data_IF_158340686132
#
_entry.id   IF_158340686132
#
_cell.length_a   1.000
_cell.length_b   1.000
_cell.length_c   1.000
_cell.angle_alpha   90.00
_cell.angle_beta   90.00
_cell.angle_gamma   90.00
#
_symmetry.space_group_name_H-M   'P 1'
#
loop_
_entity.id
_entity.type
_entity.pdbx_description
1 polymer ?
#
# COMPACT_ATOMS: atom_id res chain seq x y z
N UNK A 1 -20.53 6.59 -20.78
CA UNK A 1 -21.07 5.91 -19.20
C UNK A 1 -20.01 5.79 -18.78
N UNK A 2 -19.69 6.38 -17.78
CA UNK A 2 -18.40 6.29 -16.53
C UNK A 2 -18.80 5.67 -16.26
N UNK A 3 -17.64 4.23 -15.63
CA UNK A 3 -16.98 3.50 -15.43
C UNK A 3 -17.28 4.01 -13.65
N UNK A 4 -17.68 3.64 -13.01
CA UNK A 4 -17.33 3.64 -11.35
C UNK A 4 -15.77 3.60 -11.08
N UNK A 5 -15.21 4.99 -10.94
CA UNK A 5 -13.47 4.43 -10.37
C UNK A 5 -13.66 3.51 -9.19
N UNK A 6 -13.38 2.28 -9.75
CA UNK A 6 -12.72 1.40 -8.98
C UNK A 6 -12.23 1.79 -7.10
N UNK A 7 -12.39 1.15 -6.14
CA UNK A 7 -11.79 1.73 -5.15
C UNK A 7 -10.55 1.12 -5.20
N UNK A 8 -9.73 1.88 -4.25
CA UNK A 8 -8.42 1.95 -3.98
C UNK A 8 -8.03 0.40 -3.45
N UNK A 9 -7.07 -0.38 -3.58
CA UNK A 9 -7.13 -1.83 -3.37
C UNK A 9 -6.38 -1.15 -1.97
N UNK A 10 -7.05 -2.28 -0.82
CA UNK A 10 -6.65 -2.24 0.59
C UNK A 10 -5.37 -2.00 0.61
N UNK A 11 -4.22 -2.69 -0.04
CA UNK A 11 -2.53 -2.62 0.47
C UNK A 11 -2.02 -0.82 -0.22
N UNK A 12 -2.68 -0.28 -0.95
CA UNK A 12 -2.66 0.90 -1.59
C UNK A 12 -2.72 1.96 -0.59
N UNK A 13 -4.02 1.30 0.12
CA UNK A 13 -4.35 2.48 1.39
C UNK A 13 -4.02 2.29 2.23
N UNK A 14 -3.40 1.21 2.54
CA UNK A 14 -2.95 0.75 3.66
C UNK A 14 -0.86 1.31 3.48
N UNK A 15 -0.45 1.55 2.56
CA UNK A 15 0.76 1.76 2.15
C UNK A 15 1.14 3.39 2.20
N UNK A 16 -0.16 3.97 1.67
CA UNK A 16 -0.43 5.47 1.51
C UNK A 16 -0.25 6.01 3.21
N UNK A 17 -1.43 5.89 3.44
CA UNK A 17 -1.73 6.37 5.12
C UNK A 17 -0.69 5.68 6.02
N UNK A 18 -0.47 4.66 6.25
CA UNK A 18 1.07 4.38 7.02
C UNK A 18 1.63 5.23 7.08
N UNK A 19 2.42 5.43 5.73
CA UNK A 19 3.66 6.78 5.41
C UNK A 19 3.33 7.83 5.48
N UNK A 20 2.05 8.18 5.88
CA UNK A 20 1.73 9.88 5.76
C UNK A 20 1.84 9.65 7.08
N UNK A 21 1.44 8.90 8.20
CA UNK A 21 1.42 8.85 9.65
C UNK A 21 2.42 8.77 10.43
N UNK A 22 3.61 7.61 9.74
CA UNK A 22 4.90 8.06 10.23
C UNK A 22 5.68 9.21 9.84
N UNK A 23 5.26 9.63 8.67
CA UNK A 23 6.26 11.24 8.59
C UNK A 23 5.44 12.35 8.94
N UNK A 24 4.43 12.14 9.89
CA UNK A 24 3.21 12.97 11.10
C UNK A 24 2.55 14.25 10.09
N UNK A 25 2.36 13.32 8.73
CA UNK A 25 1.73 14.30 7.88
C UNK A 25 -0.37 14.00 8.58
N UNK A 26 -0.39 13.30 9.29
CA UNK A 26 -2.16 13.16 9.44
C UNK A 26 -1.74 12.50 10.71
N UNK A 27 -3.34 12.30 11.52
CA UNK A 27 -3.00 11.56 13.03
C UNK A 27 -3.35 10.37 12.71
N UNK A 28 -3.17 9.17 13.86
CA UNK A 28 -3.27 7.93 13.59
C UNK A 28 -4.63 7.57 13.58
N UNK A 29 -5.85 8.43 13.98
CA UNK A 29 -6.99 7.77 13.59
C UNK A 29 -7.65 8.17 12.02
N UNK A 30 -7.08 9.49 11.64
CA UNK A 30 -7.32 9.56 10.08
C UNK A 30 -6.51 8.75 9.17
N UNK A 31 -5.44 8.32 9.34
CA UNK A 31 -4.68 7.28 9.07
C UNK A 31 -5.32 5.61 9.14
N UNK A 32 -5.78 5.61 10.04
CA UNK A 32 -6.38 3.87 10.79
C UNK A 32 -8.14 4.31 9.71
N UNK A 33 -8.97 5.12 9.72
CA UNK A 33 -9.66 5.37 9.19
C UNK A 33 -9.98 5.68 7.78
N UNK A 34 -9.40 5.99 7.05
CA UNK A 34 -8.68 6.23 5.71
C UNK A 34 -7.92 4.59 4.96
N UNK A 35 -7.43 4.17 5.87
CA UNK A 35 -7.57 2.50 5.84
C UNK A 35 -7.96 1.61 5.48
N UNK A 36 -9.01 2.16 6.88
CA UNK A 36 -10.36 0.95 6.72
C UNK A 36 -11.61 1.30 5.41
N UNK A 37 -11.55 2.63 5.03
CA UNK A 37 -12.01 3.23 4.50
C UNK A 37 -13.74 2.54 4.20
N UNK A 38 -14.40 1.78 3.47
CA UNK A 38 -15.65 1.63 3.38
C UNK A 38 -16.04 0.01 3.85
N UNK A 39 -14.50 -0.61 4.29
CA UNK A 39 -14.43 -1.64 5.20
C UNK A 39 -15.06 -1.92 6.71
N UNK A 40 -15.51 -3.02 6.88
CA UNK A 40 -16.07 -3.04 7.98
C UNK A 40 -15.17 -3.11 9.02
N UNK A 41 -14.03 -3.75 9.04
CA UNK A 41 -13.10 -3.42 10.06
C UNK A 41 -12.04 -4.65 9.06
N UNK A 42 -10.55 -3.51 9.96
CA UNK A 42 -9.01 -4.29 9.67
C UNK A 42 -8.64 -4.27 10.55
N UNK A 43 -8.30 -5.98 10.42
CA UNK A 43 -7.62 -6.61 11.67
C UNK A 43 -6.42 -7.03 11.32
N UNK A 44 -5.26 -7.47 11.83
CA UNK A 44 -3.92 -7.69 11.73
C UNK A 44 -3.17 -8.82 12.40
N UNK A 45 -2.70 -10.34 12.02
CA UNK A 45 -2.77 -11.69 12.65
C UNK A 45 -1.27 -11.62 12.52
N UNK A 46 -0.13 -12.76 13.40
CA UNK A 46 0.52 -12.85 13.28
C UNK A 46 1.84 -11.77 13.60
N UNK A 47 1.45 -10.85 14.05
CA UNK A 47 2.34 -9.82 14.97
C UNK A 47 3.53 -10.03 15.39
N UNK A 48 4.42 -9.68 15.02
CA UNK A 48 5.79 -9.73 15.71
C UNK A 48 5.74 -9.57 17.91
N UNK A 49 5.90 -10.35 18.25
CA UNK A 49 5.78 -9.63 19.87
C UNK A 49 4.04 -9.37 20.44
N UNK A 50 3.25 -10.08 19.77
CA UNK A 50 1.89 -9.99 19.96
C UNK A 50 0.78 -10.66 19.98
N UNK A 51 0.09 -11.70 20.96
CA UNK A 51 -0.42 -12.57 20.53
C UNK A 51 -1.79 -12.45 20.12
N UNK A 52 -2.01 -13.41 19.14
CA UNK A 52 -3.26 -13.78 18.04
C UNK A 52 -3.88 -12.30 17.51
N UNK A 53 -5.31 -11.98 17.13
CA UNK A 53 -5.65 -10.86 15.73
C UNK A 53 -5.56 -9.60 16.58
N UNK A 54 -5.07 -8.78 15.88
CA UNK A 54 -4.92 -6.99 16.62
C UNK A 54 -6.17 -6.22 15.69
N UNK A 55 -6.53 -5.21 16.35
CA UNK A 55 -7.16 -4.06 14.93
C UNK A 55 -6.17 -3.30 14.53
N UNK A 56 -6.50 -2.94 13.59
CA UNK A 56 -5.46 -1.78 12.68
C UNK A 56 -5.04 -0.89 13.15
N UNK A 57 -5.28 -0.13 14.56
CA UNK A 57 -4.87 0.90 14.76
C UNK A 57 -3.75 0.09 15.80
N UNK A 58 -3.94 -0.54 16.70
CA UNK A 58 -2.63 -1.48 16.99
C UNK A 58 -1.80 -1.95 16.43
N UNK A 59 -2.16 -2.22 15.64
CA UNK A 59 -0.58 -3.09 14.32
C UNK A 59 -0.03 -1.59 13.95
N UNK A 60 -0.35 -0.54 13.61
CA UNK A 60 -0.03 0.89 12.86
C UNK A 60 1.03 0.75 14.45
N UNK A 61 0.88 0.92 15.66
CA UNK A 61 1.40 1.39 16.76
C UNK A 61 2.82 0.45 17.03
N UNK A 62 1.95 -1.08 16.74
CA UNK A 62 2.89 -2.33 16.97
C UNK A 62 4.65 -1.65 15.80
N UNK A 63 3.79 -1.56 14.68
CA UNK A 63 5.24 -1.71 13.07
C UNK A 63 6.21 -0.61 13.18
N UNK A 64 5.38 0.62 13.75
CA UNK A 64 6.18 1.88 14.63
C UNK A 64 7.06 1.50 15.21
N UNK A 65 6.67 1.03 16.58
CA UNK A 65 7.92 0.61 17.31
C UNK A 65 8.66 -0.36 17.23
N UNK A 66 8.64 -1.33 16.09
CA UNK A 66 9.47 -1.92 15.49
C UNK A 66 10.15 -1.16 14.28
N UNK A 67 10.37 -0.16 14.26
CA UNK A 67 11.15 0.75 13.19
C UNK A 67 10.89 0.83 11.60
N UNK A 68 9.12 0.62 11.84
CA UNK A 68 8.82 0.75 10.55
C UNK A 68 9.06 2.51 10.46
N UNK A 69 9.38 2.85 8.67
CA UNK A 69 9.50 4.10 8.68
C UNK A 69 8.65 4.56 7.33
N UNK A 70 8.18 3.85 6.70
CA UNK A 70 7.51 3.84 5.18
C UNK A 70 6.62 2.40 5.30
N UNK A 71 5.93 2.41 4.50
CA UNK A 71 5.56 1.30 3.27
C UNK A 71 4.90 1.29 2.00
N UNK A 72 5.06 0.30 1.58
CA UNK A 72 5.41 -0.10 -0.23
C UNK A 72 4.93 -1.30 -0.40
N UNK A 73 3.76 -1.18 -1.27
CA UNK A 73 2.85 -1.53 -2.11
C UNK A 73 3.71 -2.85 -3.23
N UNK A 74 3.14 -4.40 -2.83
CA UNK A 74 3.06 -5.11 -3.84
C UNK A 74 2.22 -5.68 -4.68
N UNK A 75 1.79 -5.38 -5.91
CA UNK A 75 1.17 -5.75 -6.78
C UNK A 75 1.73 -6.88 -7.89
N UNK A 76 1.35 -7.62 -7.59
CA UNK A 76 2.14 -8.79 -8.62
C UNK A 76 0.86 -9.28 -9.58
N UNK A 77 1.58 -8.23 -11.00
CA UNK A 77 1.13 -9.14 -12.40
C UNK A 77 1.86 -10.13 -13.12
N UNK A 78 0.98 -11.20 -13.35
CA UNK A 78 1.75 -12.35 -14.46
C UNK A 78 2.56 -12.35 -15.38
N UNK A 79 3.86 -12.63 -14.72
CA UNK A 79 5.23 -12.34 -15.51
C UNK A 79 5.81 -11.27 -15.22
N UNK A 80 5.04 -10.40 -13.73
CA UNK A 80 6.04 -9.16 -13.21
C UNK A 80 6.43 -9.50 -11.68
N UNK A 81 7.83 -9.92 -11.67
CA UNK A 81 7.96 -9.89 -10.14
C UNK A 81 8.34 -8.25 -9.42
N UNK A 82 8.05 -7.16 -10.21
CA UNK A 82 8.57 -5.98 -9.29
C UNK A 82 7.91 -5.78 -8.18
N UNK A 83 8.23 -5.14 -6.96
CA UNK A 83 7.59 -5.28 -6.10
C UNK A 83 7.01 -6.63 -4.83
N UNK A 84 7.69 -7.62 -5.64
CA UNK A 84 8.15 -8.66 -4.79
C UNK A 84 9.44 -8.64 -3.89
N UNK A 85 9.29 -8.73 -2.53
CA UNK A 85 10.56 -8.52 -1.84
C UNK A 85 11.36 -9.87 -1.08
N UNK A 86 10.46 -10.99 -1.69
CA UNK A 86 10.49 -11.75 -0.83
C UNK A 86 10.39 -11.81 1.03
N UNK A 87 10.73 -13.20 1.88
CA UNK A 87 11.06 -14.74 1.16
C UNK A 87 9.87 -15.17 0.33
N UNK A 88 10.45 -16.43 -0.36
CA UNK A 88 9.27 -17.21 -0.88
C UNK A 88 7.91 -17.33 -0.60
N UNK A 89 7.74 -17.85 1.13
CA UNK A 89 6.73 -17.46 1.72
C UNK A 89 5.56 -16.43 1.45
N UNK A 90 6.62 -15.02 1.28
CA UNK A 90 5.66 -13.85 1.46
C UNK A 90 5.41 -13.81 0.08
N UNK A 91 5.89 -14.27 -0.95
CA UNK A 91 5.37 -13.77 -2.44
C UNK A 91 4.76 -15.20 -2.61
N UNK A 92 4.53 -15.91 -2.38
CA UNK A 92 3.30 -17.04 -3.03
C UNK A 92 1.93 -16.24 -2.02
N UNK A 93 2.02 -15.76 -0.92
CA UNK A 93 0.90 -15.28 -0.16
C UNK A 93 0.24 -13.92 -1.08
N UNK A 94 1.43 -12.88 -1.30
CA UNK A 94 1.29 -11.85 -2.12
C UNK A 94 0.76 -12.27 -3.73
N UNK A 95 1.34 -13.33 -4.32
CA UNK A 95 0.60 -13.70 -5.70
C UNK A 95 -0.75 -14.20 -5.25
N UNK A 96 -0.86 -14.86 -4.85
CA UNK A 96 -2.52 -16.11 -4.12
C UNK A 96 -2.82 -14.44 -3.74
N UNK A 97 -2.84 -13.64 -3.00
CA UNK A 97 -4.22 -12.72 -2.82
C UNK A 97 -4.02 -11.59 -3.63
N UNK A 98 -3.24 -11.38 -4.43
CA UNK A 98 -2.63 -10.60 -6.02
C UNK A 98 -2.26 -9.02 -5.15
N UNK A 99 -2.23 -9.15 -3.65
CA UNK A 99 -1.86 -8.13 -3.61
C UNK A 99 -1.00 -7.74 -2.12
N UNK A 100 0.15 -7.13 -1.38
CA UNK A 100 0.52 -7.10 -0.37
C UNK A 100 1.41 -5.59 -0.19
N UNK A 101 1.49 -5.69 1.54
CA UNK A 101 2.47 -4.61 1.73
C UNK A 101 3.71 -5.05 2.28
N UNK A 102 4.88 -4.19 2.43
CA UNK A 102 6.07 -4.32 2.52
C UNK A 102 5.95 -2.91 3.44
N UNK A 103 6.42 -3.15 4.50
CA UNK A 103 7.05 -2.69 5.72
C UNK A 103 8.50 -2.13 6.04
N UNK A 104 8.89 -0.98 5.36
CA UNK A 104 10.29 -0.42 5.46
C UNK A 104 10.98 -0.56 6.74
N UNK A 105 11.89 -0.73 7.26
CA UNK A 105 12.33 -0.55 8.60
C UNK A 105 12.33 -1.61 9.49
N UNK A 106 11.08 -2.80 8.95
CA UNK A 106 10.83 -3.39 9.75
C UNK A 106 10.75 -5.08 9.46
N UNK A 107 11.52 -5.48 8.26
CA UNK A 107 11.56 -6.77 7.74
C UNK A 107 10.83 -7.49 7.99
N UNK A 108 9.36 -6.89 7.31
CA UNK A 108 8.06 -7.43 7.44
C UNK A 108 7.07 -7.20 6.57
N UNK A 109 6.08 -7.94 6.01
CA UNK A 109 5.17 -7.55 4.99
C UNK A 109 3.69 -8.27 5.70
N UNK A 110 2.86 -7.44 5.16
CA UNK A 110 1.63 -8.01 4.79
C UNK A 110 0.99 -8.61 4.02
N UNK A 111 -0.19 -9.08 4.21
CA UNK A 111 -1.08 -9.90 2.93
C UNK A 111 -2.20 -9.76 3.40
N UNK A 112 -3.12 -9.25 2.37
CA UNK A 112 -4.58 -9.20 2.93
C UNK A 112 -5.57 -10.07 2.52
N UNK A 113 -6.68 -10.25 3.12
CA UNK A 113 -7.48 -11.76 2.74
C UNK A 113 -9.01 -11.12 3.21
N UNK A 114 -9.76 -10.73 2.17
CA UNK A 114 -11.18 -10.77 2.74
C UNK A 114 -11.93 -11.61 3.65
N UNK A 115 -12.40 -11.04 4.90
CA UNK A 115 -13.09 -11.38 5.80
C UNK A 115 -14.61 -10.68 6.16
N UNK A 116 -15.80 -11.53 5.58
CA UNK A 116 -16.61 -10.90 5.46
C UNK A 116 -16.90 -9.49 4.59
N UNK A 117 -16.99 -8.78 5.35
CA UNK A 117 -17.44 -7.41 4.84
C UNK A 117 -16.15 -6.40 5.41
N UNK A 118 -15.07 -7.21 6.34
CA UNK A 118 -13.75 -6.55 6.58
C UNK A 118 -12.30 -7.32 5.55
N UNK A 119 -11.57 -6.59 6.06
CA UNK A 119 -9.90 -7.39 5.75
C UNK A 119 -8.89 -7.51 6.95
N UNK A 120 -8.92 -8.59 7.33
CA UNK A 120 -7.52 -9.55 7.69
C UNK A 120 -6.32 -9.90 6.99
N UNK A 121 -4.90 -9.00 7.97
CA UNK A 121 -3.71 -8.40 7.35
C UNK A 121 -3.10 -10.10 7.63
N UNK A 122 -2.44 -10.85 6.92
CA UNK A 122 -1.47 -11.52 7.88
C UNK A 122 0.21 -10.56 7.62
N UNK A 123 0.82 -11.18 9.23
CA UNK A 123 1.76 -10.50 9.03
C UNK A 123 3.11 -11.60 8.61
N UNK A 124 4.02 -11.79 7.53
CA UNK A 124 5.06 -12.10 7.14
C UNK A 124 6.70 -11.67 7.13
N UNK A 125 7.66 -12.69 7.81
CA UNK A 125 9.01 -11.99 7.22
C UNK A 125 8.59 -11.17 5.87
N UNK A 126 9.67 -10.19 5.31
CA UNK A 126 9.65 -9.67 3.92
C UNK A 126 11.22 -8.99 4.04
N UNK A 127 11.63 -8.71 3.02
CA UNK A 127 12.52 -7.94 2.42
C UNK A 127 12.71 -6.79 2.81
N UNK A 128 12.99 -5.54 3.54
CA UNK A 128 12.34 -4.17 3.74
C UNK A 128 13.02 -3.63 2.07
N UNK A 129 13.66 -3.80 1.52
CA UNK A 129 14.32 -3.78 -0.33
C UNK A 129 13.51 -3.81 -1.15
N UNK A 130 12.53 -3.06 -1.73
CA UNK A 130 11.69 -2.48 -2.77
C UNK A 130 12.81 -3.18 -4.20
N UNK A 131 12.86 -2.90 -4.91
CA UNK A 131 13.12 -3.16 -6.38
C UNK A 131 12.56 -1.78 -6.72
N UNK A 132 11.80 -0.67 -6.65
CA UNK A 132 11.63 0.02 -6.88
C UNK A 132 11.82 0.94 -8.19
N UNK A 133 11.41 1.06 -9.11
CA UNK A 133 11.73 2.10 -10.18
C UNK A 133 12.55 3.55 -9.98
N UNK A 134 13.76 4.15 -10.50
CA UNK A 134 14.21 4.98 -10.15
C UNK A 134 13.00 6.61 -10.33
N UNK A 135 13.06 6.68 -9.16
CA UNK A 135 11.93 7.84 -8.84
C UNK A 135 12.21 9.15 -9.64
N UNK A 136 13.89 9.17 -10.23
CA UNK A 136 14.15 10.61 -11.32
C UNK A 136 13.15 9.93 -12.56
N UNK A 137 13.18 8.96 -12.64
CA UNK A 137 12.25 8.35 -14.36
C UNK A 137 10.99 8.06 -13.73
N UNK A 138 10.10 8.47 -12.55
CA UNK A 138 8.97 8.80 -12.77
C UNK A 138 8.46 10.02 -12.60
N UNK A 139 8.93 10.58 -11.48
CA UNK A 139 9.00 12.30 -11.71
C UNK A 139 9.08 12.75 -13.46
N UNK A 140 10.20 12.31 -14.16
CA UNK A 140 10.39 13.49 -15.36
C UNK A 140 9.03 12.21 -16.44
N UNK A 141 8.70 11.42 -16.49
CA UNK A 141 7.29 10.59 -16.52
C UNK A 141 6.12 11.23 -16.28
N UNK A 142 6.02 11.99 -15.23
CA UNK A 142 4.79 12.65 -14.45
C UNK A 142 5.12 14.14 -15.35
N UNK A 143 6.42 14.86 -15.27
CA UNK A 143 6.34 15.90 -15.79
C UNK A 143 5.67 15.87 -17.28
N UNK A 144 6.44 15.06 -18.19
CA UNK A 144 6.03 15.07 -19.47
C UNK A 144 4.79 14.78 -19.68
N UNK A 145 3.68 14.14 -18.74
CA UNK A 145 2.39 13.83 -19.10
C UNK A 145 1.40 15.11 -18.55
N UNK A 146 2.01 15.90 -18.05
CA UNK A 146 1.72 17.47 -17.53
C UNK A 146 1.43 18.09 -18.63
N UNK A 147 2.63 18.46 -19.19
CA UNK A 147 2.87 19.13 -20.17
C UNK A 147 2.60 18.94 -21.31
N UNK A 148 2.17 17.72 -21.85
CA UNK A 148 1.03 17.21 -22.48
C UNK A 148 -0.13 17.34 -22.72
N UNK A 149 -1.03 17.02 -21.33
CA UNK A 149 -2.46 17.44 -20.72
C UNK A 149 -2.54 18.88 -20.74
N UNK A 150 -1.48 19.55 -20.93
CA UNK A 150 -1.52 21.21 -20.59
C UNK A 150 -1.88 21.28 -22.01
N UNK A 151 -1.06 21.14 -22.87
CA UNK A 151 -1.00 21.43 -24.36
C UNK A 151 -2.03 20.72 -25.20
N UNK A 152 -2.88 19.91 -24.85
CA UNK A 152 -4.15 19.53 -25.21
C UNK A 152 -4.88 20.35 -25.12
N UNK A 153 -5.44 20.63 -23.35
CA UNK A 153 -6.40 21.38 -22.95
C UNK A 153 -6.12 23.03 -23.61
N UNK A 154 -5.22 23.32 -23.75
CA UNK A 154 -4.94 24.96 -24.51
C UNK A 154 -5.43 24.91 -26.18
N UNK A 155 -5.41 24.03 -26.49
CA UNK A 155 -6.04 23.61 -27.75
C UNK A 155 -7.00 23.53 -28.02
N UNK A 156 -7.58 23.32 -27.13
CA UNK A 156 -8.77 22.73 -26.85
C UNK A 156 -9.42 24.24 -26.80
N UNK A 157 -9.32 24.94 -26.05
CA UNK A 157 -9.55 26.25 -25.50
C UNK A 157 -9.26 27.34 -26.61
N UNK A 158 -8.65 27.13 -27.55
CA UNK A 158 -8.14 28.06 -28.76
C UNK A 158 -8.97 27.62 -29.62
N UNK A 159 -9.54 26.48 -29.90
CA UNK A 159 -10.69 26.15 -30.80
C UNK A 159 -11.81 25.93 -30.95
N UNK A 160 -12.54 27.20 -29.59
CA UNK A 160 -13.79 28.15 -29.56
C UNK A 160 -14.01 29.40 -30.00
#
# INVERSE_FOLDING_TARGET
MSQPSEPLPPSMRLALWFSAWLTGTTSLDDARDAIVGDDAAHDVADLPGVDGTRPMIVALGTLRGLGASAAGIALPVPGDLLGLAGPADFNVEVVEAGEGVLVEGAELGLVPRRAGAGVVWTCHPATSRRQVPDSTEADQALRHALLRAGAALAELDVAR
#
